data_IF_692939358025
#
_entry.id   IF_692939358025
#
_cell.length_a   1.000
_cell.length_b   1.000
_cell.length_c   1.000
_cell.angle_alpha   90.00
_cell.angle_beta   90.00
_cell.angle_gamma   90.00
#
_symmetry.space_group_name_H-M   'P 1'
#
loop_
_entity.id
_entity.type
_entity.pdbx_description
1 polymer ?
#
# COMPACT_ATOMS: atom_id res chain seq x y z
N UNK A 1 -27.77 -45.17 64.15
CA UNK A 1 -27.02 -44.17 63.59
C UNK A 1 -26.12 -44.90 62.65
N UNK A 2 -26.35 -43.85 61.57
CA UNK A 2 -25.50 -44.54 60.12
C UNK A 2 -24.98 -42.88 59.89
N UNK A 3 -23.59 -42.45 59.54
CA UNK A 3 -22.93 -41.53 59.65
C UNK A 3 -23.01 -41.37 58.08
N UNK A 4 -23.65 -40.04 56.99
CA UNK A 4 -23.22 -40.17 56.20
C UNK A 4 -22.05 -39.34 55.78
N UNK A 5 -21.01 -40.15 54.74
CA UNK A 5 -20.01 -38.77 54.82
C UNK A 5 -20.21 -38.24 53.19
N UNK A 6 -19.93 -36.83 53.33
CA UNK A 6 -20.43 -35.70 52.09
C UNK A 6 -19.06 -36.01 51.20
N UNK A 7 -18.57 -36.55 50.53
CA UNK A 7 -17.29 -36.42 49.85
C UNK A 7 -17.64 -34.88 48.81
N UNK A 8 -17.14 -34.07 49.12
CA UNK A 8 -17.07 -32.39 48.38
C UNK A 8 -15.80 -32.65 47.69
N UNK A 9 -16.49 -32.81 46.26
CA UNK A 9 -15.36 -32.70 44.94
C UNK A 9 -15.46 -31.52 44.27
N UNK A 10 -14.51 -30.92 44.39
CA UNK A 10 -14.00 -29.51 44.38
C UNK A 10 -13.34 -29.84 42.69
N UNK A 11 -14.41 -29.46 41.72
CA UNK A 11 -13.73 -29.33 40.21
C UNK A 11 -12.73 -28.23 39.94
N UNK A 12 -11.90 -28.61 39.81
CA UNK A 12 -11.22 -27.55 39.65
C UNK A 12 -10.84 -27.08 37.89
N UNK A 13 -11.56 -26.24 37.32
CA UNK A 13 -11.78 -26.02 35.97
C UNK A 13 -10.18 -25.06 36.29
N UNK A 14 -8.93 -25.58 35.26
CA UNK A 14 -8.31 -24.94 34.82
C UNK A 14 -8.69 -24.54 33.54
N UNK A 15 -8.77 -22.64 33.72
CA UNK A 15 -9.04 -22.14 32.61
C UNK A 15 -7.57 -22.01 32.07
N UNK A 16 -7.22 -22.40 30.60
CA UNK A 16 -6.47 -22.84 30.14
C UNK A 16 -6.60 -21.42 29.40
N UNK A 17 -6.05 -20.16 29.86
CA UNK A 17 -5.66 -18.72 29.20
C UNK A 17 -4.91 -19.03 28.08
N UNK A 18 -5.60 -18.97 26.58
CA UNK A 18 -4.41 -18.91 25.32
C UNK A 18 -3.62 -17.69 25.56
N UNK A 19 -2.54 -18.20 26.40
CA UNK A 19 -1.41 -16.83 25.74
C UNK A 19 -0.89 -16.98 24.64
N UNK A 20 -1.46 -15.96 23.88
CA UNK A 20 -0.73 -15.85 22.45
C UNK A 20 0.67 -15.92 22.10
N UNK A 21 1.59 -16.70 22.00
CA UNK A 21 2.80 -16.71 21.94
C UNK A 21 3.51 -15.57 20.95
N UNK A 22 4.04 -14.87 21.58
CA UNK A 22 4.88 -13.45 21.05
C UNK A 22 5.30 -14.42 20.05
N UNK A 23 5.61 -13.30 18.74
CA UNK A 23 6.06 -14.23 17.59
C UNK A 23 7.31 -13.61 17.01
N UNK A 24 8.66 -14.84 16.54
CA UNK A 24 9.66 -14.12 16.59
C UNK A 24 10.39 -13.12 15.88
N UNK A 25 9.59 -12.78 14.81
CA UNK A 25 9.30 -11.81 14.15
C UNK A 25 8.88 -10.74 14.13
N UNK A 26 9.47 -9.19 14.16
CA UNK A 26 8.68 -7.81 14.28
C UNK A 26 8.38 -7.10 12.99
N UNK A 27 7.38 -6.73 12.41
CA UNK A 27 7.37 -6.34 10.89
C UNK A 27 6.59 -4.59 12.15
N UNK A 28 6.13 -3.40 10.94
CA UNK A 28 5.80 -2.52 11.22
C UNK A 28 4.35 -2.18 10.84
N UNK A 29 3.75 -1.01 11.23
CA UNK A 29 2.35 -0.77 10.46
C UNK A 29 2.13 0.59 11.17
N UNK A 30 1.81 1.67 9.43
CA UNK A 30 1.43 3.08 10.96
C UNK A 30 0.25 3.11 9.81
N UNK A 31 -0.76 3.94 10.68
CA UNK A 31 -1.62 3.84 10.20
C UNK A 31 -2.43 5.36 10.56
N UNK A 32 -3.36 6.08 9.60
CA UNK A 32 -3.97 7.40 9.78
C UNK A 32 -4.94 7.52 10.85
N UNK A 33 -4.83 8.28 11.98
CA UNK A 33 -6.20 9.07 13.14
C UNK A 33 -7.11 8.99 12.35
N UNK A 34 -7.31 9.94 10.88
CA UNK A 34 -8.39 10.42 10.25
C UNK A 34 -8.75 9.05 8.93
N UNK A 35 -10.11 8.71 8.63
CA UNK A 35 -10.53 7.99 7.76
C UNK A 35 -10.51 9.20 6.75
N UNK A 36 -10.41 8.68 5.15
CA UNK A 36 -10.63 9.74 4.08
C UNK A 36 -11.71 8.93 3.04
N UNK A 37 -12.85 9.52 2.25
CA UNK A 37 -13.37 8.76 1.45
C UNK A 37 -12.87 9.61 0.23
N UNK A 38 -12.63 8.62 -0.66
CA UNK A 38 -12.55 9.13 -2.34
C UNK A 38 -11.14 10.34 -2.27
N UNK A 39 -10.10 10.46 -3.10
CA UNK A 39 -9.17 11.17 -3.21
C UNK A 39 -7.63 10.75 -3.82
N UNK A 40 -6.68 10.98 -4.29
CA UNK A 40 -5.51 10.94 -5.05
C UNK A 40 -4.79 10.47 -3.44
N UNK A 41 -4.11 9.54 -3.58
CA UNK A 41 -3.01 9.29 -2.62
C UNK A 41 -1.76 8.93 -3.38
N UNK A 42 -0.22 9.97 -3.07
CA UNK A 42 0.74 9.88 -3.88
C UNK A 42 1.86 9.96 -2.77
N UNK A 43 2.51 8.25 -2.97
CA UNK A 43 3.66 8.40 -1.91
C UNK A 43 5.10 8.35 -2.36
N UNK A 44 6.24 8.45 -2.09
CA UNK A 44 7.54 7.92 -2.66
C UNK A 44 8.24 6.95 -1.73
N UNK A 45 8.50 5.74 -2.15
CA UNK A 45 8.63 5.07 -1.60
C UNK A 45 10.19 4.14 -2.22
N UNK A 46 10.83 3.57 -1.06
CA UNK A 46 11.87 2.30 -1.60
C UNK A 46 11.27 1.22 -0.65
N UNK A 47 11.37 -0.05 -1.45
CA UNK A 47 10.67 -1.16 -0.85
C UNK A 47 12.04 -2.34 0.29
N UNK A 48 11.54 -3.35 0.71
CA UNK A 48 12.32 -4.17 0.65
C UNK A 48 12.36 -5.04 -0.35
N UNK A 49 13.65 -6.09 -0.20
CA UNK A 49 13.80 -6.44 -1.48
C UNK A 49 14.82 -7.92 -0.40
N UNK A 50 13.59 -8.50 -0.87
CA UNK A 50 13.95 -10.02 0.60
C UNK A 50 12.68 -10.84 0.64
N UNK A 51 12.83 -12.30 -0.32
CA UNK A 51 11.62 -13.44 -0.44
C UNK A 51 11.07 -13.43 1.10
N UNK A 52 9.66 -13.95 0.63
CA UNK A 52 8.63 -13.74 1.82
C UNK A 52 8.59 -12.46 2.50
N UNK A 53 8.63 -11.37 1.89
CA UNK A 53 8.25 -9.64 3.05
C UNK A 53 7.43 -8.91 1.77
N UNK A 54 6.51 -8.41 2.28
CA UNK A 54 5.99 -7.54 1.52
C UNK A 54 6.10 -6.13 1.97
N UNK A 55 5.87 -4.94 1.19
CA UNK A 55 6.14 -3.87 1.69
C UNK A 55 4.51 -3.13 0.96
N UNK A 56 4.12 -2.57 2.16
CA UNK A 56 2.92 -2.05 1.27
C UNK A 56 1.98 -0.44 1.69
N UNK A 57 1.22 -0.20 0.91
CA UNK A 57 0.53 1.00 0.71
C UNK A 57 -1.31 0.31 0.74
N UNK A 58 -1.82 0.73 1.90
CA UNK A 58 -3.26 0.59 1.84
C UNK A 58 -4.54 1.28 2.39
N UNK A 59 -5.46 1.53 1.53
CA UNK A 59 -6.53 2.10 2.50
C UNK A 59 -7.68 0.95 3.03
N UNK A 60 -7.92 1.28 4.09
CA UNK A 60 -8.27 0.68 5.33
C UNK A 60 -9.85 0.83 5.50
N UNK A 61 -11.57 0.65 5.63
CA UNK A 61 -12.53 0.82 6.77
C UNK A 61 -11.88 0.42 7.85
N UNK A 62 -11.82 1.07 9.00
CA UNK A 62 -11.96 0.84 10.05
C UNK A 62 -12.57 -0.11 10.67
N UNK A 63 -12.84 -1.20 11.41
CA UNK A 63 -13.32 -1.90 11.72
C UNK A 63 -14.65 -3.18 10.81
N UNK A 64 -13.50 -3.08 9.66
CA UNK A 64 -13.99 -4.48 8.74
C UNK A 64 -13.72 -5.85 9.36
N UNK A 65 -13.20 -6.10 10.27
CA UNK A 65 -12.42 -7.26 11.04
C UNK A 65 -13.56 -7.22 11.72
N UNK A 66 -14.37 -6.81 12.22
CA UNK A 66 -15.41 -6.64 13.72
C UNK A 66 -16.56 -7.14 13.28
N UNK A 67 -17.21 -8.20 13.43
CA UNK A 67 -18.39 -8.92 12.96
C UNK A 67 -19.20 -9.13 11.86
N UNK A 68 -20.09 -8.00 11.40
CA UNK A 68 -21.13 -8.62 9.78
C UNK A 68 -20.53 -6.95 9.12
N UNK A 69 -19.46 -6.07 10.10
CA UNK A 69 -18.82 -5.45 9.28
C UNK A 69 -18.59 -5.69 7.83
N UNK A 70 -19.11 -4.68 6.70
CA UNK A 70 -18.82 -4.68 5.20
C UNK A 70 -17.19 -4.39 5.16
N UNK A 71 -16.31 -5.30 4.81
CA UNK A 71 -14.72 -4.80 4.41
C UNK A 71 -15.07 -4.43 3.37
N UNK A 72 -13.94 -2.89 3.63
CA UNK A 72 -13.20 -2.22 2.40
C UNK A 72 -11.97 -2.11 2.82
N UNK A 73 -11.23 -2.20 1.16
CA UNK A 73 -9.88 -1.76 1.06
C UNK A 73 -9.66 -2.13 -0.29
N UNK A 74 -8.25 -0.90 -0.34
CA UNK A 74 -7.92 -1.05 -1.63
C UNK A 74 -6.16 -0.83 -1.28
N UNK A 75 -5.01 -1.59 -1.97
CA UNK A 75 -4.22 -2.24 -2.01
C UNK A 75 -3.24 -1.75 -2.84
N UNK A 76 -1.93 -1.48 -2.32
CA UNK A 76 -0.47 -1.94 -3.38
C UNK A 76 0.05 -2.62 -1.88
N UNK A 77 0.62 -3.51 -2.65
CA UNK A 77 1.21 -4.86 -1.89
C UNK A 77 2.55 -5.27 -2.75
N UNK A 78 3.96 -4.43 -2.61
CA UNK A 78 4.99 -5.20 -3.15
C UNK A 78 6.03 -5.89 -2.78
N UNK A 79 6.15 -7.19 -3.41
CA UNK A 79 6.47 -8.51 -3.23
C UNK A 79 8.00 -8.12 -2.80
N UNK A 80 9.41 -8.78 -2.34
CA UNK A 80 10.54 -8.54 -1.70
C UNK A 80 10.92 -9.35 -2.83
N UNK A 81 9.75 -10.71 -3.16
CA UNK A 81 10.92 -11.97 -4.31
C UNK A 81 11.16 -11.32 -5.48
N UNK A 82 11.62 -11.97 -6.14
CA UNK A 82 12.18 -11.92 -7.40
C UNK A 82 12.75 -10.59 -8.10
N UNK A 83 13.39 -10.26 -7.30
CA UNK A 83 14.28 -9.02 -7.25
C UNK A 83 13.81 -7.33 -7.00
N UNK A 84 12.42 -7.97 -6.30
CA UNK A 84 11.36 -6.50 -5.67
C UNK A 84 10.88 -6.00 -7.39
N UNK A 85 10.46 -6.71 -8.57
CA UNK A 85 10.12 -6.36 -9.52
C UNK A 85 8.57 -6.35 -9.76
N UNK A 86 8.10 -7.45 -8.71
CA UNK A 86 6.95 -7.94 -9.07
C UNK A 86 5.53 -6.93 -7.89
N UNK A 87 4.50 -6.60 -8.54
CA UNK A 87 3.62 -6.00 -7.41
C UNK A 87 2.40 -6.27 -7.31
N UNK A 88 1.20 -6.31 -6.14
CA UNK A 88 -0.29 -6.59 -6.45
C UNK A 88 -0.75 -5.29 -6.09
N UNK A 89 -1.86 -4.80 -7.16
CA UNK A 89 -3.20 -4.28 -6.92
C UNK A 89 -4.18 -4.96 -6.56
N UNK A 90 -4.99 -4.43 -5.39
CA UNK A 90 -6.29 -5.34 -4.91
C UNK A 90 -7.30 -4.28 -4.86
N UNK A 91 -8.76 -5.05 -4.42
CA UNK A 91 -9.32 -3.96 -3.89
C UNK A 91 -10.19 -5.59 -3.65
N UNK A 92 -10.90 -5.05 -1.76
CA UNK A 92 -11.16 -6.45 -1.14
C UNK A 92 -12.32 -5.83 -0.44
N UNK A 93 -13.34 -6.78 -0.78
CA UNK A 93 -14.81 -6.47 -0.19
C UNK A 93 -15.19 -7.66 0.31
N UNK A 94 -16.48 -7.47 1.16
CA UNK A 94 -17.42 -8.41 1.41
C UNK A 94 -17.91 -8.37 3.56
N UNK A 95 -19.06 -8.80 2.99
CA UNK A 95 -19.41 -8.70 4.60
C UNK A 95 -19.12 -10.07 5.14
N UNK A 96 -18.74 -9.79 6.67
CA UNK A 96 -18.42 -10.34 7.67
C UNK A 96 -17.07 -10.59 7.31
N UNK A 97 -17.02 -11.35 6.66
CA UNK A 97 -15.09 -11.39 5.81
C UNK A 97 -14.88 -11.08 4.37
N UNK A 98 -13.65 -10.86 4.27
CA UNK A 98 -13.33 -10.63 2.59
C UNK A 98 -13.88 -12.03 2.12
N UNK A 99 -14.94 -11.36 0.51
CA UNK A 99 -15.83 -12.49 -0.21
C UNK A 99 -14.85 -12.28 -1.83
N UNK A 100 -14.49 -10.98 -2.06
CA UNK A 100 -14.18 -10.23 -3.48
C UNK A 100 -12.57 -9.83 -2.93
N UNK A 101 -12.15 -10.46 -3.94
CA UNK A 101 -10.35 -9.98 -4.36
C UNK A 101 -10.83 -10.03 -5.54
N UNK A 102 -10.07 -8.53 -6.05
CA UNK A 102 -9.39 -8.16 -7.26
C UNK A 102 -8.39 -8.57 -7.81
N UNK A 103 -7.28 -9.16 -6.86
CA UNK A 103 -5.88 -9.07 -7.49
C UNK A 103 -5.08 -9.51 -8.62
N UNK A 104 -4.20 -8.36 -8.72
CA UNK A 104 -3.49 -8.35 -9.73
C UNK A 104 -2.18 -8.44 -9.91
N UNK A 105 -1.34 -9.49 -10.53
CA UNK A 105 -0.42 -9.19 -10.47
C UNK A 105 0.25 -8.32 -11.62
N UNK A 106 1.47 -7.36 -11.16
CA UNK A 106 2.11 -6.44 -12.09
C UNK A 106 3.69 -6.68 -11.93
N UNK A 107 4.21 -6.81 -13.15
CA UNK A 107 6.03 -6.71 -13.29
C UNK A 107 6.10 -5.49 -13.60
N UNK A 108 7.53 -4.62 -12.86
CA UNK A 108 7.99 -3.24 -13.03
C UNK A 108 9.21 -3.76 -13.70
N UNK A 109 9.65 -2.22 -14.57
CA UNK A 109 10.90 -3.24 -15.74
C UNK A 109 12.27 -3.30 -15.02
N UNK A 110 12.03 -2.52 -13.86
CA UNK A 110 13.37 -2.78 -13.07
C UNK A 110 13.02 -2.87 -11.83
N UNK A 111 13.95 -3.41 -10.64
CA UNK A 111 13.70 -3.70 -9.01
C UNK A 111 13.12 -2.11 -8.11
N UNK A 112 11.75 -2.22 -7.74
CA UNK A 112 11.14 -1.03 -7.19
C UNK A 112 12.18 -0.86 -5.08
N UNK A 113 13.38 -1.82 -5.14
CA UNK A 113 13.87 -1.76 -4.04
C UNK A 113 15.18 -1.04 -4.52
N UNK A 114 15.52 -0.95 -5.41
CA UNK A 114 17.15 -0.28 -5.68
C UNK A 114 16.67 1.26 -5.74
N UNK A 115 15.88 1.73 -6.09
CA UNK A 115 16.18 3.45 -5.45
C UNK A 115 14.33 3.52 -4.81
N UNK A 116 14.02 5.06 -4.99
CA UNK A 116 12.64 5.10 -4.68
C UNK A 116 11.60 5.69 -5.93
N UNK A 117 10.22 4.98 -5.53
CA UNK A 117 9.62 5.08 -6.64
C UNK A 117 8.51 5.86 -6.17
N UNK A 118 7.70 6.61 -7.72
CA UNK A 118 6.58 7.68 -7.15
C UNK A 118 5.13 6.32 -7.58
N UNK A 119 4.47 5.97 -6.44
CA UNK A 119 3.09 5.14 -6.47
C UNK A 119 1.58 6.25 -6.02
N UNK A 120 0.86 5.92 -6.90
CA UNK A 120 -0.32 6.56 -6.54
C UNK A 120 -1.03 5.59 -6.83
N UNK A 121 -2.55 6.24 -5.93
CA UNK A 121 -3.87 5.49 -5.92
C UNK A 121 -4.40 6.69 -5.97
N UNK A 122 -5.36 6.29 -6.76
CA UNK A 122 -6.48 7.27 -7.05
C UNK A 122 -7.92 6.38 -6.95
N UNK A 123 -9.09 6.98 -6.22
CA UNK A 123 -10.55 6.40 -5.50
C UNK A 123 -11.34 7.62 -5.71
N UNK A 124 -11.99 7.28 -6.88
CA UNK A 124 -13.23 8.01 -7.29
C UNK A 124 -14.94 7.32 -6.99
N UNK A 125 -15.85 7.82 -6.91
CA UNK A 125 -16.82 6.86 -6.70
C UNK A 125 -17.28 6.01 -8.16
N UNK A 126 -16.42 6.30 -9.21
CA UNK A 126 -16.33 6.04 -10.63
C UNK A 126 -15.50 5.31 -11.24
N UNK A 127 -14.45 4.97 -10.30
CA UNK A 127 -13.04 4.12 -10.44
C UNK A 127 -12.29 4.31 -9.21
N UNK A 128 -11.35 3.46 -9.46
CA UNK A 128 -10.07 2.90 -8.74
C UNK A 128 -8.86 2.86 -9.73
N UNK A 129 -7.92 3.47 -9.65
CA UNK A 129 -6.45 3.75 -10.22
C UNK A 129 -5.12 3.54 -9.77
N UNK A 130 -4.40 2.94 -10.38
CA UNK A 130 -3.26 2.57 -9.71
C UNK A 130 -1.83 2.73 -10.75
N UNK A 131 -0.86 3.92 -10.23
CA UNK A 131 -0.21 4.52 -10.97
C UNK A 131 1.30 3.89 -10.45
N UNK A 132 2.40 3.63 -11.13
CA UNK A 132 4.09 3.77 -10.54
C UNK A 132 5.02 4.59 -11.58
N UNK A 133 5.12 5.61 -11.07
CA UNK A 133 6.66 6.28 -11.64
C UNK A 133 5.82 7.41 -12.85
N UNK A 134 4.41 7.83 -12.67
CA UNK A 134 3.55 8.18 -13.56
C UNK A 134 2.75 7.66 -14.19
N UNK A 135 3.35 6.43 -14.83
CA UNK A 135 2.28 5.07 -15.67
C UNK A 135 1.28 4.80 -15.20
N UNK A 136 -0.44 4.85 -15.62
CA UNK A 136 -1.34 4.10 -15.41
C UNK A 136 -0.85 2.98 -15.47
N UNK A 137 -0.88 1.92 -14.39
CA UNK A 137 -0.93 0.25 -14.61
C UNK A 137 -1.93 -0.53 -14.30
N UNK A 138 -3.27 -0.10 -13.69
CA UNK A 138 -4.33 -0.69 -13.61
C UNK A 138 -5.65 0.55 -13.89
N UNK A 139 -6.35 -0.02 -14.05
CA UNK A 139 -8.09 0.79 -13.92
C UNK A 139 -9.26 -0.43 -13.42
N UNK A 140 -10.07 0.36 -12.84
CA UNK A 140 -11.19 -0.41 -12.54
C UNK A 140 -12.46 0.29 -12.52
N UNK A 141 -13.07 0.65 -13.34
CA UNK A 141 -14.28 1.95 -14.01
C UNK A 141 -15.19 0.97 -13.89
N UNK A 142 -16.31 1.70 -13.01
CA UNK A 142 -17.87 1.71 -13.28
C UNK A 142 -18.39 0.14 -13.22
N UNK A 143 -17.83 -1.06 -11.92
CA UNK A 143 -18.32 -1.96 -11.85
C UNK A 143 -18.44 -2.18 -10.39
N UNK A 144 -19.36 -3.21 -9.71
CA UNK A 144 -20.05 -3.36 -8.22
C UNK A 144 -18.82 -2.91 -7.20
N UNK A 145 -17.53 -3.66 -7.88
CA UNK A 145 -16.70 -3.49 -6.98
C UNK A 145 -15.94 -1.58 -6.80
N UNK A 146 -16.20 -1.19 -7.69
CA UNK A 146 -15.47 0.59 -7.18
C UNK A 146 -16.74 0.78 -6.68
N UNK A 147 -18.29 0.68 -6.90
CA UNK A 147 -19.60 1.33 -6.17
C UNK A 147 -19.91 0.58 -4.91
N UNK A 148 -19.12 -0.20 -4.56
CA UNK A 148 -19.44 -0.73 -2.64
C UNK A 148 -18.10 0.05 -2.19
N UNK A 149 -17.42 0.27 -2.93
CA UNK A 149 -16.28 1.09 -1.93
C UNK A 149 -16.79 2.74 -1.66
N UNK A 150 -17.58 2.53 -0.14
CA UNK A 150 -18.36 3.73 0.21
C UNK A 150 -18.27 4.34 1.42
N UNK A 151 -17.50 3.97 2.18
CA UNK A 151 -16.91 4.40 3.35
C UNK A 151 -15.32 5.09 3.61
N UNK A 152 -15.51 6.02 4.28
CA UNK A 152 -13.76 6.88 4.26
C UNK A 152 -12.99 5.64 4.91
N UNK A 153 -11.84 5.48 4.30
CA UNK A 153 -10.95 4.32 5.04
C UNK A 153 -9.62 4.96 5.49
N UNK A 154 -8.99 4.55 6.61
CA UNK A 154 -7.84 4.73 6.99
C UNK A 154 -6.31 4.58 6.24
N UNK A 155 -5.47 5.55 5.82
CA UNK A 155 -4.18 5.54 4.90
C UNK A 155 -3.19 4.47 5.84
N UNK A 156 -2.94 3.38 5.35
CA UNK A 156 -1.50 2.70 5.93
C UNK A 156 -0.53 1.91 5.59
N UNK A 157 0.65 2.09 5.93
CA UNK A 157 1.48 1.47 5.55
C UNK A 157 2.24 0.36 6.14
N UNK A 158 2.69 -0.68 5.86
CA UNK A 158 3.27 -2.03 6.73
C UNK A 158 4.23 -2.68 5.91
N UNK A 159 5.28 -3.16 6.14
CA UNK A 159 5.90 -4.19 5.83
C UNK A 159 5.95 -5.38 6.89
N UNK A 160 5.67 -6.40 6.35
CA UNK A 160 5.47 -7.85 7.39
C UNK A 160 5.83 -8.95 6.13
N UNK A 161 5.21 -10.12 6.64
CA UNK A 161 5.70 -11.46 5.85
C UNK A 161 4.38 -12.43 6.04
N UNK A 162 3.98 -13.21 4.85
CA UNK A 162 2.77 -13.92 4.83
C UNK A 162 3.56 -15.28 4.72
N UNK A 163 2.61 -16.27 5.72
CA UNK A 163 2.65 -17.96 5.77
C UNK A 163 2.49 -18.54 4.37
N UNK A 164 2.35 -17.79 3.25
CA UNK A 164 1.61 -18.16 2.36
C UNK A 164 3.05 -18.34 1.11
N UNK A 165 3.93 -19.51 1.16
CA UNK A 165 5.19 -19.03 0.41
C UNK A 165 5.06 -19.13 -1.16
N UNK A 166 3.69 -19.52 -1.61
CA UNK A 166 3.48 -19.48 -3.30
C UNK A 166 3.19 -18.07 -3.64
N UNK A 167 2.71 -17.06 -2.59
CA UNK A 167 1.93 -15.46 -2.66
C UNK A 167 3.39 -15.22 -2.55
N UNK A 168 4.00 -15.13 -1.32
CA UNK A 168 4.91 -13.67 -1.07
C UNK A 168 6.41 -14.44 -1.51
N UNK A 169 6.88 -16.14 -1.77
CA UNK A 169 7.99 -16.26 -1.65
C UNK A 169 8.40 -17.07 -0.38
N UNK A 170 10.00 -18.09 -0.49
CA UNK A 170 10.36 -18.75 0.84
C UNK A 170 10.75 -17.56 2.20
N UNK A 171 10.71 -17.48 3.09
CA UNK A 171 11.42 -17.07 4.53
C UNK A 171 12.90 -17.14 4.72
N UNK A 172 13.29 -17.05 4.81
CA UNK A 172 14.57 -16.79 4.83
C UNK A 172 14.96 -15.85 5.86
N UNK A 173 15.40 -16.37 7.77
CA UNK A 173 15.90 -15.53 8.67
C UNK A 173 16.79 -14.46 8.58
N UNK A 174 18.08 -15.24 7.41
CA UNK A 174 19.28 -14.32 7.32
C UNK A 174 19.09 -13.23 6.28
N UNK A 175 17.63 -12.53 5.84
CA UNK A 175 17.87 -11.38 4.91
C UNK A 175 17.28 -10.47 6.02
N UNK A 176 17.04 -10.81 7.37
CA UNK A 176 17.00 -9.63 8.68
C UNK A 176 18.11 -8.98 9.04
N UNK A 177 17.94 -7.51 9.37
CA UNK A 177 16.98 -6.77 9.37
C UNK A 177 16.63 -6.16 7.46
N UNK A 178 15.31 -5.82 6.84
CA UNK A 178 14.90 -5.09 6.02
C UNK A 178 13.74 -4.65 6.60
N UNK A 179 14.19 -3.18 5.50
CA UNK A 179 13.44 -2.14 5.65
C UNK A 179 12.40 -1.60 4.15
N UNK A 180 11.46 -0.80 4.79
CA UNK A 180 10.69 0.06 3.77
C UNK A 180 10.57 1.23 4.00
N UNK A 181 11.47 2.36 3.32
CA UNK A 181 11.35 3.58 3.64
C UNK A 181 10.21 4.75 2.58
N UNK A 182 10.12 5.31 3.48
CA UNK A 182 8.64 6.52 2.67
C UNK A 182 8.69 8.16 2.82
N UNK A 183 9.17 8.67 1.39
CA UNK A 183 10.25 9.87 1.72
C UNK A 183 9.02 10.76 1.88
N UNK A 184 7.65 10.76 1.65
CA UNK A 184 6.57 11.40 1.43
C UNK A 184 5.12 11.01 1.08
N UNK A 185 4.56 11.11 1.70
CA UNK A 185 2.83 11.23 1.20
C UNK A 185 2.27 12.22 0.90
N UNK A 186 1.21 12.37 -0.07
CA UNK A 186 0.45 13.23 -0.07
C UNK A 186 -0.98 12.91 -0.65
N UNK A 187 -1.70 13.50 -0.06
CA UNK A 187 -3.51 13.07 -0.20
C UNK A 187 -3.78 14.50 -0.35
N UNK A 188 -4.90 14.49 -1.85
CA UNK A 188 -5.79 15.13 -2.19
C UNK A 188 -6.94 14.84 -2.26
N UNK A 189 -8.45 15.89 -2.16
CA UNK A 189 -9.51 15.11 -2.00
C UNK A 189 -9.86 15.01 -3.26
N UNK A 190 -10.97 14.19 -3.44
CA UNK A 190 -12.09 14.38 -4.63
C UNK A 190 -13.17 15.33 -4.71
N UNK A 191 -13.32 16.51 -5.48
CA UNK A 191 -14.28 17.25 -6.19
C UNK A 191 -14.93 16.42 -7.27
N UNK A 192 -16.03 15.81 -6.21
CA UNK A 192 -17.33 15.24 -7.07
C UNK A 192 -18.07 16.23 -8.30
N UNK A 193 -17.74 17.61 -7.83
CA UNK A 193 -18.42 18.89 -8.59
C UNK A 193 -17.70 18.72 -10.05
N UNK A 194 -16.39 19.24 -9.72
CA UNK A 194 -15.05 19.60 -10.65
C UNK A 194 -14.85 18.18 -11.15
N UNK A 195 -14.85 17.00 -10.71
CA UNK A 195 -14.05 16.16 -10.99
C UNK A 195 -12.69 15.89 -11.05
N UNK A 196 -11.99 16.85 -10.35
CA UNK A 196 -10.55 16.36 -9.88
C UNK A 196 -10.21 16.61 -8.29
N UNK A 197 -8.81 16.63 -8.34
CA UNK A 197 -8.36 15.68 -6.89
C UNK A 197 -7.96 17.85 -6.57
N UNK A 198 -8.13 17.70 -5.86
CA UNK A 198 -7.84 19.30 -4.95
C UNK A 198 -7.82 19.51 -2.96
N UNK A 199 -6.85 20.50 -3.11
CA UNK A 199 -6.50 20.53 -1.78
C UNK A 199 -6.06 19.71 -0.74
N UNK A 200 -6.13 19.26 0.56
CA UNK A 200 -6.04 17.92 1.03
C UNK A 200 -4.08 18.53 1.78
N UNK A 201 -3.22 17.72 2.49
CA UNK A 201 -2.16 17.41 2.67
C UNK A 201 -0.92 16.77 2.34
N UNK A 202 0.20 17.32 2.55
CA UNK A 202 1.49 16.63 2.61
C UNK A 202 2.18 16.05 3.98
N UNK A 203 2.70 15.27 4.10
CA UNK A 203 3.63 15.16 4.71
C UNK A 203 5.25 14.30 4.39
N UNK A 204 6.02 15.29 4.41
CA UNK A 204 7.62 14.82 4.43
C UNK A 204 8.28 14.01 5.21
N UNK A 205 7.84 13.81 6.50
CA UNK A 205 8.21 13.03 7.71
C UNK A 205 9.09 13.72 8.33
N UNK A 206 9.45 14.81 8.45
CA UNK A 206 10.30 15.56 9.32
C UNK A 206 10.70 14.88 11.02
N UNK A 207 9.23 15.27 11.23
CA UNK A 207 9.05 13.88 12.38
C UNK A 207 7.70 13.37 12.46
N UNK A 208 7.73 12.52 13.47
CA UNK A 208 6.28 11.27 13.52
C UNK A 208 5.25 12.05 14.09
N UNK A 209 4.65 13.12 13.29
CA UNK A 209 3.01 13.51 13.87
C UNK A 209 2.54 12.49 14.19
N UNK A 210 2.60 12.59 15.57
CA UNK A 210 1.20 12.06 16.71
C UNK A 210 -0.18 11.86 15.91
N UNK A 211 -0.43 13.26 15.88
CA UNK A 211 -1.95 14.18 15.37
C UNK A 211 -2.33 13.21 14.34
N UNK A 212 -1.48 13.02 13.16
CA UNK A 212 -2.08 12.25 11.96
C UNK A 212 -1.63 10.97 12.42
N UNK A 213 -0.77 9.99 12.69
CA UNK A 213 -0.67 8.65 12.83
C UNK A 213 -0.60 8.07 14.05
N UNK A 214 -0.79 6.84 13.82
CA UNK A 214 -0.51 5.69 14.93
C UNK A 214 0.56 4.76 14.44
N UNK A 215 0.76 3.96 15.32
CA UNK A 215 1.86 3.03 15.28
C UNK A 215 0.81 1.75 16.14
N UNK A 216 1.29 0.56 15.14
CA UNK A 216 0.24 -0.40 15.32
C UNK A 216 1.13 -1.87 16.32
N UNK A 217 0.42 -2.40 16.91
CA UNK A 217 0.93 -3.28 18.30
C UNK A 217 0.21 -4.64 17.92
N UNK A 218 -0.38 -5.05 17.22
CA UNK A 218 -1.37 -6.22 17.19
C UNK A 218 -0.79 -7.20 15.73
N UNK A 219 -0.91 -8.12 15.49
CA UNK A 219 -0.88 -9.19 14.86
C UNK A 219 -2.21 -9.41 14.11
N UNK A 220 -2.05 -10.71 13.05
CA UNK A 220 -3.66 -11.32 12.42
C UNK A 220 -3.41 -12.44 12.37
N UNK A 221 -4.03 -13.44 12.33
CA UNK A 221 -3.49 -14.96 11.69
C UNK A 221 -3.32 -15.05 10.28
N UNK A 222 -2.13 -15.90 9.86
CA UNK A 222 -1.75 -15.37 8.45
C UNK A 222 -0.38 -14.86 8.20
N UNK A 223 -0.36 -14.04 9.12
CA UNK A 223 0.90 -12.81 9.62
C UNK A 223 2.05 -13.54 10.03
N UNK A 224 3.41 -13.55 9.77
CA UNK A 224 4.66 -14.45 10.12
C UNK A 224 5.22 -13.66 11.48
N UNK A 225 4.74 -12.07 11.18
CA UNK A 225 5.34 -11.55 12.33
C UNK A 225 4.19 -10.40 13.43
N UNK A 226 4.54 -10.06 14.15
CA UNK A 226 3.60 -8.83 15.19
C UNK A 226 4.29 -7.79 14.82
N UNK A 227 3.23 -6.66 14.48
CA UNK A 227 3.66 -5.31 14.27
C UNK A 227 4.07 -4.90 16.02
N UNK A 228 5.15 -4.14 15.77
CA UNK A 228 6.03 -3.31 17.35
C UNK A 228 5.72 -1.86 16.74
N UNK A 229 5.73 -1.03 17.35
CA UNK A 229 5.97 0.22 17.35
C UNK A 229 7.69 0.75 17.32
N UNK A 230 8.24 -0.18 17.84
CA UNK A 230 9.85 0.37 18.30
C UNK A 230 10.03 0.22 16.30
N UNK A 231 9.53 -0.56 15.35
CA UNK A 231 10.04 -0.90 14.30
C UNK A 231 9.71 0.49 13.38
N UNK A 232 8.60 1.08 13.94
CA UNK A 232 8.18 2.27 12.94
C UNK A 232 9.03 4.02 13.51
N UNK A 233 9.90 4.23 12.92
CA UNK A 233 10.68 5.40 13.27
C UNK A 233 10.74 6.72 12.22
N UNK A 234 11.17 7.91 12.34
CA UNK A 234 10.90 8.94 11.22
C UNK A 234 12.81 9.12 11.59
N UNK A 235 13.71 9.19 10.54
CA UNK A 235 15.16 9.44 10.34
C UNK A 235 15.43 10.43 9.16
N UNK A 236 15.78 11.58 9.49
CA UNK A 236 16.46 12.22 8.20
C UNK A 236 15.41 12.25 7.17
N UNK A 237 13.96 12.72 8.14
CA UNK A 237 13.02 13.33 6.82
C UNK A 237 12.14 11.44 6.11
N UNK A 238 13.30 10.81 6.65
CA UNK A 238 12.09 9.69 6.04
C UNK A 238 11.56 8.54 7.24
N UNK A 239 10.10 8.33 6.89
CA UNK A 239 9.41 7.13 7.60
C UNK A 239 10.00 5.71 7.24
N UNK A 240 10.43 5.03 8.27
CA UNK A 240 11.20 4.22 7.90
C UNK A 240 10.22 2.73 8.76
N UNK A 241 10.03 2.00 8.22
CA UNK A 241 8.91 0.71 8.47
C UNK A 241 10.31 -0.66 8.40
N UNK A 242 10.55 -1.24 9.64
CA UNK A 242 11.64 -2.19 9.98
C UNK A 242 10.69 -3.53 9.91
N UNK A 243 11.15 -4.57 9.39
CA UNK A 243 11.13 -5.85 9.92
C UNK A 243 12.29 -6.77 10.03
N UNK A 244 12.33 -7.18 11.61
CA UNK A 244 13.52 -7.84 12.28
C UNK A 244 13.48 -8.98 13.09
N UNK A 245 14.12 -9.48 13.72
CA UNK A 245 13.82 -10.35 14.87
C UNK A 245 13.58 -9.43 16.22
N UNK A 246 12.54 -10.12 17.02
CA UNK A 246 12.56 -9.25 18.08
C UNK A 246 13.57 -8.75 19.02
N UNK A 247 14.68 -9.73 19.01
CA UNK A 247 15.99 -9.27 19.77
C UNK A 247 16.57 -7.97 19.18
N UNK A 248 16.55 -7.24 17.83
CA UNK A 248 16.99 -6.61 16.80
C UNK A 248 15.86 -5.49 16.58
N UNK A 249 14.88 -4.85 17.43
CA UNK A 249 14.07 -4.20 16.85
C UNK A 249 14.81 -2.50 16.53
N UNK A 250 13.94 -1.43 15.31
CA UNK A 250 14.20 -0.42 15.47
C UNK A 250 15.16 -0.49 13.66
N UNK A 251 15.87 0.53 13.71
CA UNK A 251 16.91 0.98 12.55
C UNK A 251 17.94 1.86 12.88
N UNK A 252 19.42 1.59 13.16
CA UNK A 252 20.32 1.92 13.72
C UNK A 252 20.54 2.71 11.95
N UNK A 253 20.69 2.43 11.12
CA UNK A 253 21.41 3.11 9.91
C UNK A 253 20.98 4.08 9.36
N UNK A 254 20.80 4.94 8.11
CA UNK A 254 21.06 6.29 7.52
C UNK A 254 20.20 6.02 6.39
N UNK A 255 19.08 6.57 6.12
CA UNK A 255 17.78 6.34 4.56
C UNK A 255 18.78 6.20 3.88
N UNK A 256 18.41 5.55 2.37
CA UNK A 256 19.21 6.15 1.45
C UNK A 256 18.56 7.64 0.97
N UNK A 257 19.58 7.89 0.21
CA UNK A 257 19.08 9.32 -0.36
C UNK A 257 18.10 8.75 -1.91
N UNK A 258 17.14 9.87 -1.81
CA UNK A 258 16.30 10.11 -3.15
C UNK A 258 16.94 10.81 -3.92
N UNK A 259 17.83 10.40 -4.93
CA UNK A 259 18.03 11.17 -6.05
C UNK A 259 17.28 12.24 -7.07
N UNK A 260 16.02 12.01 -6.75
CA UNK A 260 15.06 12.76 -7.22
C UNK A 260 14.77 13.84 -7.03
N UNK A 261 15.01 14.21 -5.50
CA UNK A 261 14.97 15.51 -5.13
C UNK A 261 15.70 16.35 -4.74
N UNK A 262 17.19 15.57 -5.01
CA UNK A 262 18.72 16.32 -5.26
C UNK A 262 18.48 17.21 -6.08
N UNK A 263 18.45 16.75 -7.42
CA UNK A 263 18.16 17.05 -8.79
C UNK A 263 17.15 18.57 -8.81
N UNK A 264 16.33 18.41 -8.39
CA UNK A 264 14.79 19.79 -8.04
C UNK A 264 15.97 21.05 -7.27
N UNK A 265 16.72 20.55 -6.29
CA UNK A 265 17.39 21.61 -4.96
C UNK A 265 18.41 22.04 -5.84
N UNK A 266 19.18 21.23 -7.00
CA UNK A 266 20.11 21.95 -7.60
C UNK A 266 19.65 22.83 -8.81
N UNK A 267 18.71 22.77 -9.55
CA UNK A 267 18.00 23.56 -10.56
C UNK A 267 17.56 25.22 -10.53
N UNK A 268 17.10 25.07 -8.71
CA UNK A 268 16.62 26.66 -8.66
C UNK A 268 17.87 27.74 -8.07
N UNK A 269 19.15 26.95 -8.53
CA UNK A 269 20.49 28.10 -8.03
C UNK A 269 20.65 29.00 -9.24
N UNK A 270 20.81 28.45 -10.63
CA UNK A 270 21.22 28.83 -12.00
C UNK A 270 20.30 29.88 -12.60
N UNK A 271 19.34 31.17 -12.07
CA UNK A 271 18.86 32.09 -13.14
C UNK A 271 19.14 33.52 -12.47
N UNK A 272 20.14 34.17 -12.19
CA UNK A 272 20.07 35.21 -12.18
C UNK A 272 21.93 36.01 -12.69
N UNK A 273 21.09 36.97 -13.74
CA UNK A 273 22.09 37.87 -15.32
C UNK A 273 22.16 37.28 -15.81
N UNK A 274 22.23 37.52 -17.07
CA UNK A 274 22.73 38.37 -17.76
C UNK A 274 21.60 39.43 -18.39
N UNK A 275 21.36 40.52 -18.35
CA UNK A 275 20.82 41.76 -19.62
C UNK A 275 21.63 41.60 -20.43
N UNK A 276 21.86 41.75 -21.62
CA UNK A 276 21.93 42.75 -22.82
C UNK A 276 20.70 42.63 -23.61
N UNK A 277 20.43 43.84 -23.90
CA UNK A 277 19.44 44.64 -24.85
C UNK A 277 20.52 44.56 -26.04
N UNK A 278 19.59 43.94 -27.14
CA UNK A 278 20.06 44.83 -28.73
C UNK A 278 18.47 45.10 -29.38
N UNK A 279 17.64 45.56 -29.75
CA UNK A 279 17.41 46.06 -31.10
C UNK A 279 16.69 45.32 -31.57
N UNK A 280 15.40 45.04 -32.59
CA UNK A 280 14.97 45.86 -33.99
C UNK A 280 15.13 45.12 -35.44
N UNK A 281 14.56 44.20 -36.14
CA UNK A 281 14.17 44.62 -37.31
C UNK A 281 12.64 43.80 -37.86
N UNK A 282 12.02 44.59 -38.30
CA UNK A 282 10.58 44.33 -38.85
C UNK A 282 11.09 44.17 -40.26
N UNK A 283 10.09 42.28 -40.69
CA UNK A 283 9.03 42.97 -41.77
C UNK A 283 8.50 41.46 -42.52
N UNK A 284 7.34 41.81 -42.47
CA UNK A 284 6.34 41.35 -43.57
C UNK A 284 5.67 39.66 -43.77
N UNK A 285 4.74 39.35 -43.87
CA UNK A 285 3.74 38.16 -44.14
C UNK A 285 3.84 37.74 -45.29
N UNK A 286 3.55 36.67 -45.68
CA UNK A 286 2.60 36.21 -46.76
C UNK A 286 1.93 34.78 -46.27
N UNK A 287 0.64 34.97 -46.83
CA UNK A 287 -0.23 33.81 -46.52
C UNK A 287 -0.45 32.60 -47.42
N UNK A 288 -0.78 32.01 -47.55
CA UNK A 288 -1.66 31.02 -48.05
C UNK A 288 -2.02 29.59 -47.55
N UNK A 289 -3.38 29.75 -47.53
CA UNK A 289 -4.03 27.60 -47.15
C UNK A 289 -4.67 27.86 -48.49
N UNK A 290 -5.34 26.80 -48.70
CA UNK A 290 -5.15 25.22 -47.86
C UNK A 290 -5.41 24.26 -49.01
N UNK A 291 -5.44 22.87 -49.07
CA UNK A 291 -6.25 22.00 -49.93
C UNK A 291 -6.23 20.67 -49.37
N UNK A 292 -7.32 19.97 -49.28
CA UNK A 292 -8.42 19.29 -48.97
C UNK A 292 -8.07 18.03 -49.85
N UNK A 293 -8.02 16.50 -48.94
CA UNK A 293 -8.66 15.69 -50.16
C UNK A 293 -8.52 13.94 -48.77
N UNK A 294 -9.19 13.85 -48.71
CA UNK A 294 -10.51 12.70 -49.40
C UNK A 294 -9.78 11.43 -48.43
N UNK A 295 -10.51 10.23 -48.02
CA UNK A 295 -10.78 9.33 -47.60
C UNK A 295 -10.29 8.13 -48.61
N UNK A 296 -9.93 7.05 -47.87
CA UNK A 296 -10.35 5.85 -48.53
C UNK A 296 -10.39 4.46 -47.37
N UNK A 297 -11.26 3.75 -47.60
CA UNK A 297 -11.90 2.82 -46.65
C UNK A 297 -11.10 1.55 -47.36
N UNK A 298 -11.29 0.71 -46.53
CA UNK A 298 -10.95 -0.78 -46.64
C UNK A 298 -10.89 -1.90 -45.74
N UNK A 299 -11.35 -2.78 -45.18
CA UNK A 299 -11.76 -4.17 -45.01
C UNK A 299 -11.09 -5.15 -44.30
N UNK A 300 -11.80 -5.41 -43.48
CA UNK A 300 -11.62 -6.47 -42.73
C UNK A 300 -10.81 -8.09 -42.88
N UNK A 301 -10.26 -8.37 -42.27
CA UNK A 301 -10.02 -10.11 -42.48
C UNK A 301 -9.91 -11.00 -41.42
N UNK A 302 -10.86 -11.90 -40.84
CA UNK A 302 -10.67 -12.78 -40.03
C UNK A 302 -9.16 -13.51 -39.51
N UNK A 303 -9.51 -14.07 -38.56
CA UNK A 303 -8.69 -15.49 -38.18
C UNK A 303 -7.71 -15.39 -37.32
N UNK A 304 -7.52 -15.91 -36.32
CA UNK A 304 -8.23 -17.25 -35.46
C UNK A 304 -7.63 -17.66 -34.66
N UNK A 305 -8.42 -18.53 -33.37
CA UNK A 305 -8.19 -18.99 -32.53
C UNK A 305 -7.02 -19.64 -31.69
N UNK A 306 -6.34 -19.09 -30.89
CA UNK A 306 -5.65 -20.16 -30.35
C UNK A 306 -5.47 -19.69 -28.50
N UNK A 307 -6.13 -20.67 -28.11
CA UNK A 307 -6.42 -21.25 -26.56
C UNK A 307 -5.11 -21.27 -25.96
N UNK A 308 -5.03 -20.13 -24.69
CA UNK A 308 -4.28 -20.12 -23.63
C UNK A 308 -4.66 -20.74 -22.00
N UNK A 309 -5.04 -21.77 -21.65
CA UNK A 309 -5.66 -21.71 -20.37
C UNK A 309 -5.52 -20.77 -19.39
N UNK A 310 -5.83 -20.04 -18.50
CA UNK A 310 -6.02 -19.30 -17.50
C UNK A 310 -5.67 -20.71 -16.60
N UNK A 311 -5.04 -20.68 -15.63
CA UNK A 311 -5.19 -21.76 -14.09
C UNK A 311 -5.02 -20.64 -13.40
N UNK A 312 -6.51 -20.43 -12.83
CA UNK A 312 -7.00 -20.04 -11.71
C UNK A 312 -6.36 -20.64 -10.11
N UNK A 313 -5.79 -20.16 -9.81
CA UNK A 313 -5.07 -21.20 -8.56
C UNK A 313 -5.66 -20.34 -7.31
N UNK A 314 -7.14 -21.06 -6.91
CA UNK A 314 -7.63 -20.59 -5.76
C UNK A 314 -6.96 -20.59 -4.51
N UNK A 315 -5.99 -19.89 -3.82
CA UNK A 315 -5.28 -19.66 -2.42
C UNK A 315 -6.43 -19.04 -1.62
N UNK A 316 -6.77 -20.57 -1.51
CA UNK A 316 -8.11 -20.34 0.26
C UNK A 316 -7.30 -19.52 1.14
N UNK A 317 -7.42 -18.16 1.40
CA UNK A 317 -7.40 -17.23 2.69
C UNK A 317 -8.13 -17.64 3.76
N UNK A 318 -8.22 -18.76 4.26
CA UNK A 318 -8.67 -19.02 5.27
C UNK A 318 -8.93 -17.96 6.75
N UNK A 319 -9.00 -16.71 6.30
CA UNK A 319 -8.94 -15.95 7.22
C UNK A 319 -10.16 -16.50 8.93
N UNK A 320 -9.34 -17.60 9.55
CA UNK A 320 -10.38 -17.46 11.06
C UNK A 320 -10.38 -16.43 11.69
N UNK A 321 -11.48 -15.54 11.65
CA UNK A 321 -11.66 -14.78 12.57
C UNK A 321 -11.56 -14.80 14.09
N UNK A 322 -10.54 -14.17 14.50
CA UNK A 322 -10.41 -14.28 16.36
C UNK A 322 -10.75 -12.97 16.84
N UNK A 323 -11.87 -12.51 17.97
CA UNK A 323 -12.31 -11.73 18.15
C UNK A 323 -10.87 -11.33 19.10
N UNK A 324 -10.98 -10.18 18.78
CA UNK A 324 -9.66 -9.26 19.71
C UNK A 324 -10.91 -8.07 20.69
N UNK A 325 -10.70 -8.80 21.77
CA UNK A 325 -11.52 -8.29 22.97
C UNK A 325 -10.52 -6.86 23.61
N UNK A 326 -11.00 -5.59 23.52
CA UNK A 326 -10.55 -4.48 23.76
C UNK A 326 -9.75 -4.57 25.25
N UNK A 327 -8.43 -4.62 25.48
CA UNK A 327 -7.78 -4.41 26.74
C UNK A 327 -8.23 -3.48 27.88
N UNK A 328 -8.89 -3.38 28.55
CA UNK A 328 -8.73 -2.05 29.33
C UNK A 328 -7.58 -2.17 30.22
N UNK A 329 -7.13 -1.38 30.65
CA UNK A 329 -5.93 -0.68 31.52
C UNK A 329 -6.42 -1.26 32.89
#
# INVERSE_FOLDING_TARGET
MRSISIVLLTLFASLAANVATAKSYKGAEVYSNQSYLYGRYEMRMQVAKASGVLSTFFTYKNGSEVGDTFWEEIDIEIFGKNDATQWQSNVILGSSRPTIHTEQVHTAPQSLADAYHTYVLEWTPDYVAWFVDGEEVRRITGTSTVTSLTNAQSLRFNIWSSESVEWVGAWEDSVLPVYQFINYIEYKSYNATAKNFEGGWRDDFDAFDTSRWSKANWSFDTNRVDFAPENVLVKNGILVLALTKEDAMGYGGTPPADESVSSSSASSVAVSSSVASSSVASSAAVSSTPASSKAASSTATKGSKSGGGSFSFWGLLVLSGLLLAPRRK
#
